data_IF_481792677300
#
_entry.id   IF_481792677300
#
_cell.length_a   1.000
_cell.length_b   1.000
_cell.length_c   1.000
_cell.angle_alpha   90.00
_cell.angle_beta   90.00
_cell.angle_gamma   90.00
#
_symmetry.space_group_name_H-M   'P 1'
#
loop_
_entity.id
_entity.type
_entity.pdbx_description
1 polymer ?
#
# COMPACT_ATOMS: atom_id res chain seq x y z
N UNK A 1 -0.85 -5.40 -5.07
CA UNK A 1 -1.84 -5.94 -4.47
C UNK A 1 -0.97 -6.62 -3.41
N UNK A 2 -0.06 -7.79 -3.88
CA UNK A 2 0.07 -9.11 -2.55
C UNK A 2 1.56 -9.27 -3.29
N UNK A 3 2.17 -7.89 -3.22
CA UNK A 3 3.63 -7.84 -3.66
C UNK A 3 4.66 -8.30 -4.60
N UNK A 4 3.82 -8.45 -5.55
CA UNK A 4 3.99 -8.99 -6.98
C UNK A 4 3.29 -8.51 -7.76
N UNK A 5 3.35 -7.91 -9.15
CA UNK A 5 1.95 -7.78 -10.25
C UNK A 5 1.28 -8.62 -10.35
N UNK A 6 -0.12 -8.39 -11.00
CA UNK A 6 -0.82 -9.58 -11.41
C UNK A 6 -0.59 -10.57 -11.97
N UNK A 7 -0.67 -11.73 -11.84
CA UNK A 7 -0.33 -13.21 -12.88
C UNK A 7 0.93 -12.81 -13.72
N UNK A 8 1.78 -11.95 -13.00
CA UNK A 8 3.43 -12.15 -13.46
C UNK A 8 3.71 -12.88 -11.76
N UNK A 9 5.16 -13.87 -12.11
CA UNK A 9 5.49 -14.26 -11.71
C UNK A 9 7.56 -13.99 -11.54
N UNK A 10 7.88 -14.19 -10.46
CA UNK A 10 9.33 -13.55 -10.19
C UNK A 10 10.02 -13.59 -11.15
N UNK A 11 10.20 -14.87 -11.65
CA UNK A 11 10.90 -15.25 -13.04
C UNK A 11 10.24 -14.17 -13.76
N UNK A 12 9.25 -14.54 -14.70
CA UNK A 12 8.66 -13.60 -15.74
C UNK A 12 9.49 -11.86 -15.12
N UNK A 13 8.76 -11.49 -13.94
CA UNK A 13 9.07 -10.48 -13.60
C UNK A 13 10.56 -9.95 -13.92
N UNK A 14 11.41 -10.29 -13.79
CA UNK A 14 12.96 -10.54 -14.15
C UNK A 14 13.39 -10.18 -15.37
N UNK A 15 12.00 -11.06 -16.07
CA UNK A 15 12.54 -10.65 -17.97
C UNK A 15 11.95 -9.71 -18.35
N UNK A 16 11.03 -8.56 -17.56
CA UNK A 16 10.13 -7.66 -18.63
C UNK A 16 11.44 -6.19 -18.47
N UNK A 17 11.79 -5.82 -19.42
CA UNK A 17 12.60 -4.45 -19.24
C UNK A 17 12.03 -3.37 -18.87
N UNK A 18 12.76 -2.92 -18.55
CA UNK A 18 12.31 -1.04 -18.01
C UNK A 18 11.75 -1.12 -16.54
N UNK A 19 11.52 -2.45 -16.03
CA UNK A 19 10.42 -1.88 -14.99
C UNK A 19 11.40 -2.06 -13.66
N UNK A 20 11.42 -0.85 -12.93
CA UNK A 20 12.69 -0.02 -11.90
C UNK A 20 11.82 -0.71 -9.99
N UNK A 21 10.42 -1.04 -10.00
CA UNK A 21 9.94 -1.70 -9.16
C UNK A 21 8.52 -1.16 -8.84
N UNK A 22 7.89 -1.79 -7.74
CA UNK A 22 6.25 -1.89 -7.23
C UNK A 22 5.65 -0.67 -6.71
N UNK A 23 4.40 -0.50 -6.97
CA UNK A 23 3.58 0.19 -5.99
C UNK A 23 2.53 -0.79 -5.40
N UNK A 24 2.49 -0.69 -4.16
CA UNK A 24 2.07 -1.52 -3.67
C UNK A 24 1.47 -1.39 -2.33
N UNK A 25 -0.34 -1.29 -2.26
CA UNK A 25 -0.95 -1.31 -1.35
C UNK A 25 -0.74 -1.81 0.00
N UNK A 26 -0.69 -0.99 1.10
CA UNK A 26 -0.61 -1.52 2.59
C UNK A 26 -2.03 -2.47 3.01
N UNK A 27 -2.99 -2.21 2.81
CA UNK A 27 -3.92 -3.23 3.05
C UNK A 27 -4.03 -4.05 3.12
N UNK A 28 -3.19 -4.56 1.60
CA UNK A 28 -3.17 -6.22 0.79
C UNK A 28 -1.72 -7.00 1.69
N UNK A 29 -0.56 -5.30 1.83
CA UNK A 29 0.34 -6.45 2.43
C UNK A 29 -0.17 -6.83 4.42
N UNK A 30 -1.06 -6.03 5.12
CA UNK A 30 -0.86 -6.68 6.11
C UNK A 30 -1.79 -7.93 6.46
N UNK A 31 -2.15 -8.67 5.40
CA UNK A 31 -2.54 -9.77 5.51
C UNK A 31 -1.38 -10.92 5.25
N UNK A 32 -0.24 -9.92 4.95
CA UNK A 32 0.68 -11.21 4.75
C UNK A 32 1.69 -11.58 5.72
N UNK A 33 1.92 -11.90 6.36
CA UNK A 33 2.99 -12.15 7.59
C UNK A 33 4.05 -12.87 7.20
N UNK A 34 3.97 -13.34 6.13
CA UNK A 34 5.40 -13.77 5.63
C UNK A 34 6.36 -12.92 5.57
N UNK A 35 6.01 -11.86 5.21
CA UNK A 35 6.61 -10.73 4.82
C UNK A 35 7.44 -10.14 5.91
N UNK A 36 6.74 -9.97 6.96
CA UNK A 36 7.16 -9.49 8.61
C UNK A 36 9.33 -10.07 8.92
N UNK A 37 9.63 -9.00 9.29
CA UNK A 37 11.21 -9.63 9.33
C UNK A 37 12.12 -9.68 8.26
N UNK A 38 11.39 -10.20 7.54
CA UNK A 38 12.59 -10.46 6.60
C UNK A 38 12.84 -9.24 5.31
N UNK A 39 11.63 -8.46 5.14
CA UNK A 39 11.52 -7.61 3.79
C UNK A 39 11.32 -8.14 2.80
N UNK A 40 10.52 -6.79 2.01
CA UNK A 40 9.64 -7.51 0.89
C UNK A 40 10.20 -7.88 -0.28
N UNK A 41 11.77 -7.73 -0.55
CA UNK A 41 12.68 -7.80 -1.74
C UNK A 41 12.95 -9.43 -1.75
N UNK A 42 13.11 -9.56 -0.20
CA UNK A 42 13.58 -11.00 -0.24
C UNK A 42 12.47 -11.72 0.35
N UNK A 43 11.48 -11.98 0.43
CA UNK A 43 10.28 -12.50 0.53
C UNK A 43 10.04 -12.85 -0.73
N UNK A 44 10.29 -11.89 -2.20
CA UNK A 44 9.71 -11.78 -3.18
C UNK A 44 10.53 -12.35 -3.90
N UNK A 45 11.74 -12.89 -3.65
CA UNK A 45 13.38 -12.78 -4.64
C UNK A 45 13.30 -11.58 -5.62
N UNK A 46 13.23 -10.47 -5.53
CA UNK A 46 13.23 -9.51 -6.19
C UNK A 46 13.87 -7.55 -5.64
N UNK A 47 15.27 -8.46 -5.11
CA UNK A 47 15.85 -7.19 -4.12
C UNK A 47 16.54 -6.07 -5.10
N UNK A 48 16.87 -6.30 -6.53
CA UNK A 48 17.21 -5.19 -6.96
C UNK A 48 16.15 -4.41 -7.72
N UNK A 49 14.49 -4.15 -6.67
CA UNK A 49 13.52 -3.59 -7.52
C UNK A 49 13.41 -2.68 -5.94
N UNK A 50 12.76 -1.70 -6.54
CA UNK A 50 12.05 -0.10 -5.80
C UNK A 50 10.66 -1.02 -4.89
N UNK A 51 10.28 -1.28 -3.74
CA UNK A 51 9.26 -1.01 -3.55
C UNK A 51 8.65 0.30 -2.82
N UNK A 52 7.53 0.64 -3.25
CA UNK A 52 6.90 2.03 -2.97
C UNK A 52 5.23 1.30 -2.49
N UNK A 53 5.48 1.65 -1.42
CA UNK A 53 3.92 1.67 -0.02
C UNK A 53 3.23 2.59 0.02
N UNK A 54 1.46 2.55 -0.58
CA UNK A 54 0.85 3.39 -0.43
C UNK A 54 -0.16 2.81 1.12
N UNK A 55 -0.86 4.03 1.94
CA UNK A 55 -1.23 3.70 2.55
C UNK A 55 -3.02 2.93 1.76
N UNK A 56 -3.13 3.04 1.12
CA UNK A 56 -4.70 2.94 0.53
C UNK A 56 -4.34 2.09 -0.88
N UNK A 57 -5.51 1.07 -1.83
CA UNK A 57 -5.45 0.54 -2.45
C UNK A 57 -6.68 1.38 -3.24
N UNK A 58 -5.61 2.70 -4.40
CA UNK A 58 -5.92 3.32 -5.83
C UNK A 58 -7.44 2.64 -6.36
N UNK A 59 -7.70 1.24 -6.57
CA UNK A 59 -8.48 0.61 -7.33
C UNK A 59 -9.49 -0.04 -5.77
N UNK A 60 -9.39 0.02 -5.06
CA UNK A 60 -10.11 0.27 -3.87
C UNK A 60 -10.80 1.49 -2.99
N UNK A 61 -12.08 1.65 -3.00
CA UNK A 61 -12.78 3.05 -2.50
C UNK A 61 -12.45 2.72 -0.77
N UNK A 62 -12.64 1.84 -0.18
CA UNK A 62 -13.32 1.75 1.11
C UNK A 62 -12.16 2.26 2.17
N UNK A 63 -11.92 3.26 2.50
CA UNK A 63 -11.54 3.84 3.48
C UNK A 63 -11.57 3.60 4.56
N UNK A 64 -11.81 2.75 5.79
CA UNK A 64 -12.23 2.74 7.31
C UNK A 64 -12.41 4.20 8.16
N UNK A 65 -12.86 4.51 8.84
CA UNK A 65 -13.30 6.04 9.82
C UNK A 65 -11.21 5.74 10.80
N UNK A 66 -10.89 7.32 10.90
CA UNK A 66 -9.83 7.98 11.29
C UNK A 66 -9.85 8.23 12.52
N UNK A 67 -9.02 8.66 13.41
CA UNK A 67 -9.39 9.49 14.32
C UNK A 67 -7.66 9.93 14.71
N UNK A 68 -7.87 10.78 15.52
CA UNK A 68 -6.54 11.20 16.25
C UNK A 68 -5.37 10.25 16.45
N UNK A 69 -5.72 9.22 17.09
CA UNK A 69 -4.97 7.65 17.30
C UNK A 69 -4.60 6.87 16.33
N UNK A 70 -5.34 6.71 14.86
CA UNK A 70 -5.08 5.60 14.35
C UNK A 70 -5.82 5.93 13.11
N UNK A 71 -6.02 5.44 11.60
CA UNK A 71 -6.42 5.11 10.73
C UNK A 71 -6.92 3.74 10.57
N UNK A 72 -8.05 3.49 9.71
CA UNK A 72 -8.87 2.44 9.68
C UNK A 72 -8.93 2.22 7.75
N UNK A 73 -8.47 0.94 7.77
CA UNK A 73 -9.10 0.45 6.42
C UNK A 73 -9.68 -1.06 6.17
N UNK A 74 -10.50 -1.02 5.48
CA UNK A 74 -10.68 -2.13 5.10
C UNK A 74 -9.66 -3.32 4.38
N UNK A 75 -9.97 -5.18 4.86
CA UNK A 75 -8.42 -5.51 4.22
C UNK A 75 -9.45 -7.23 3.60
N UNK A 76 -9.31 -7.46 2.94
CA UNK A 76 -10.06 -9.19 3.08
C UNK A 76 -9.71 -10.15 4.24
N UNK A 77 -9.38 -9.92 5.15
CA UNK A 77 -9.49 -10.43 6.42
C UNK A 77 -10.54 -9.56 7.41
N UNK A 78 -10.79 -8.63 6.92
CA UNK A 78 -12.17 -7.56 7.53
C UNK A 78 -10.97 -6.08 7.73
N UNK A 79 -12.04 -5.41 8.87
CA UNK A 79 -11.43 -3.79 9.12
C UNK A 79 -10.20 -3.99 9.75
N UNK A 80 -9.17 -3.58 10.06
CA UNK A 80 -7.54 -3.29 10.47
C UNK A 80 -7.59 -1.96 11.05
N UNK A 81 -7.37 -1.79 12.09
CA UNK A 81 -6.64 -0.63 12.49
C UNK A 81 -5.15 0.09 12.79
N UNK A 82 -4.91 0.98 12.47
CA UNK A 82 -3.67 0.94 12.09
C UNK A 82 -2.93 2.34 13.39
N UNK A 83 -2.49 2.06 13.82
CA UNK A 83 -1.20 3.62 15.15
C UNK A 83 -0.41 3.70 14.77
N UNK A 84 0.30 5.20 14.72
CA UNK A 84 1.39 5.40 13.99
C UNK A 84 2.93 4.50 14.68
N UNK A 85 2.62 3.77 15.68
CA UNK A 85 3.58 2.72 16.43
C UNK A 85 3.48 1.79 15.33
N UNK A 86 2.45 1.00 15.31
CA UNK A 86 2.28 -0.06 14.77
C UNK A 86 2.53 0.13 12.94
N UNK A 87 2.54 1.17 12.22
CA UNK A 87 2.55 1.26 10.96
C UNK A 87 4.25 1.83 11.41
N UNK A 88 5.10 2.25 12.03
CA UNK A 88 6.68 2.51 12.11
C UNK A 88 7.06 1.19 12.20
N UNK A 89 6.42 0.37 13.09
CA UNK A 89 7.45 -1.61 12.92
C UNK A 89 6.74 -1.94 11.96
N UNK A 90 5.62 -1.81 10.88
CA UNK A 90 5.06 -2.65 9.56
C UNK A 90 6.19 -2.08 8.84
N UNK A 91 6.84 -0.85 9.09
CA UNK A 91 7.60 -0.14 7.89
C UNK A 91 8.75 -0.95 7.77
N UNK A 92 9.13 -0.72 9.09
CA UNK A 92 10.26 -1.61 9.86
C UNK A 92 11.02 -2.70 9.34
N UNK A 93 9.63 -3.63 9.42
CA UNK A 93 10.04 -4.78 9.25
C UNK A 93 9.23 -5.34 7.88
N UNK A 94 9.11 -4.77 7.01
CA UNK A 94 8.45 -4.76 5.55
C UNK A 94 9.96 -3.92 4.71
N UNK A 95 10.57 -2.86 5.05
CA UNK A 95 12.33 -2.23 4.71
C UNK A 95 11.34 -2.48 3.16
N UNK A 96 10.60 -1.24 2.74
CA UNK A 96 9.99 -0.73 1.33
C UNK A 96 11.06 0.33 1.66
N UNK A 97 11.61 0.99 -0.26
CA UNK A 97 12.53 1.88 -0.36
C UNK A 97 11.66 3.21 -0.05
N UNK A 98 10.47 3.38 -0.38
CA UNK A 98 9.45 4.51 -0.50
C UNK A 98 8.92 4.00 0.20
N UNK A 99 8.20 4.78 1.50
CA UNK A 99 6.48 5.13 1.77
C UNK A 99 5.70 6.35 1.91
N UNK A 100 4.22 6.06 1.38
CA UNK A 100 3.30 7.12 1.68
C UNK A 100 3.40 6.92 3.49
N UNK A 101 3.27 8.48 4.13
CA UNK A 101 3.23 8.99 5.43
C UNK A 101 1.87 8.55 5.69
N UNK A 102 1.68 8.10 7.41
CA UNK A 102 0.52 8.35 7.91
C UNK A 102 -0.61 9.28 7.57
N UNK A 103 -1.11 9.13 7.01
CA UNK A 103 -1.97 10.46 6.86
C UNK A 103 -3.73 10.32 6.64
N UNK A 104 -4.29 11.33 7.73
CA UNK A 104 -6.19 11.39 7.40
C UNK A 104 -6.20 12.01 6.18
N UNK A 105 -6.86 10.52 5.15
CA UNK A 105 -7.64 11.23 3.88
C UNK A 105 -9.03 11.83 4.52
N UNK A 106 -8.99 12.58 4.75
CA UNK A 106 -10.40 13.36 4.57
C UNK A 106 -10.70 13.57 3.20
N UNK A 107 -12.06 12.16 3.23
CA UNK A 107 -12.94 12.22 2.43
C UNK A 107 -13.37 13.36 2.35
N UNK A 108 -13.22 14.32 0.97
CA UNK A 108 -14.27 15.31 1.33
C UNK A 108 -15.95 14.83 1.89
N UNK A 109 -16.19 15.38 2.61
CA UNK A 109 -17.78 15.06 2.94
C UNK A 109 -18.72 14.72 1.96
N UNK A 110 -19.53 14.62 2.17
CA UNK A 110 -20.65 14.68 0.75
C UNK A 110 -21.15 15.96 1.16
N UNK A 111 -21.41 16.62 2.05
CA UNK A 111 -21.49 18.08 1.94
C UNK A 111 -21.11 19.38 1.09
N UNK A 112 -19.67 19.03 0.69
CA UNK A 112 -18.90 19.61 -0.35
C UNK A 112 -18.53 19.10 -1.58
N UNK A 113 -19.14 18.78 -2.79
CA UNK A 113 -19.54 18.59 -3.42
C UNK A 113 -18.51 18.88 -4.49
N UNK A 114 -16.88 18.65 -4.33
CA UNK A 114 -16.13 20.09 -5.36
C UNK A 114 -16.30 19.02 -6.84
N UNK A 115 -16.89 19.54 -7.50
CA UNK A 115 -16.84 19.56 -9.11
C UNK A 115 -15.89 19.36 -9.70
N UNK A 116 -14.61 18.44 -9.78
CA UNK A 116 -13.62 18.23 -10.39
C UNK A 116 -14.17 18.59 -12.01
N UNK A 117 -14.06 19.88 -12.63
CA UNK A 117 -13.99 20.52 -13.91
C UNK A 117 -13.04 19.98 -14.60
N UNK A 118 -13.45 18.64 -15.75
CA UNK A 118 -12.79 18.32 -16.61
C UNK A 118 -12.31 19.42 -17.61
N UNK A 119 -10.97 19.97 -17.24
CA UNK A 119 -10.11 20.96 -18.13
C UNK A 119 -9.66 20.24 -19.45
N UNK A 120 -10.39 19.67 -20.56
CA UNK A 120 -9.76 19.64 -21.37
C UNK A 120 -8.56 20.32 -22.39
N UNK A 121 -7.64 20.29 -22.28
CA UNK A 121 -6.23 21.04 -23.40
C UNK A 121 -6.31 20.39 -24.65
#
# INVERSE_FOLDING_TARGET
RRGLPMNITPDIFKHVPDMKGFHQPLPDLFAMECVRGQGLGKVFNVMDKAYYISLWDPMQWVLGPSNDSSVSFETVAGRKQLTPEKFMKTMDEMRPDMTCLLSDHIKPSSSGMVWYGMVWY
#
